data_IF_221801807983
#
_entry.id   IF_221801807983
#
_cell.length_a   1.000
_cell.length_b   1.000
_cell.length_c   1.000
_cell.angle_alpha   90.00
_cell.angle_beta   90.00
_cell.angle_gamma   90.00
#
_symmetry.space_group_name_H-M   'P 1'
#
loop_
_entity.id
_entity.type
_entity.pdbx_description
1 polymer ?
#
# COMPACT_ATOMS: atom_id res chain seq x y z
N UNK A 1 -7.82 -0.72 -2.18
CA UNK A 1 -7.17 -2.26 -2.39
C UNK A 1 -6.06 -1.80 -3.66
N UNK A 2 -5.83 -0.89 -4.27
CA UNK A 2 -4.86 -0.95 -5.31
C UNK A 2 -3.84 0.29 -5.04
N UNK A 3 -3.26 0.62 -3.78
CA UNK A 3 -2.37 1.86 -3.72
C UNK A 3 -1.28 1.43 -4.73
N UNK A 4 -1.32 0.00 -5.48
CA UNK A 4 -0.20 -0.20 -6.33
C UNK A 4 -1.15 0.42 -7.90
N UNK A 5 -0.38 1.71 -9.00
CA UNK A 5 -0.85 1.62 -9.80
C UNK A 5 0.43 2.31 -10.95
N UNK A 6 -0.07 2.50 -12.23
CA UNK A 6 0.46 2.64 -13.29
C UNK A 6 0.26 4.21 -13.44
N UNK A 7 1.48 5.64 -13.04
CA UNK A 7 0.91 6.16 -13.33
C UNK A 7 2.63 7.16 -14.28
N UNK A 8 2.05 7.45 -15.73
CA UNK A 8 2.85 7.87 -16.98
C UNK A 8 3.50 6.70 -16.96
N UNK A 9 3.05 5.61 -16.80
CA UNK A 9 4.38 4.24 -17.56
C UNK A 9 4.82 3.74 -16.68
N UNK A 10 4.82 4.30 -15.24
CA UNK A 10 5.66 4.32 -14.01
C UNK A 10 4.95 3.55 -13.20
N UNK A 11 5.60 2.40 -12.41
CA UNK A 11 4.51 2.09 -11.32
C UNK A 11 5.07 2.51 -9.96
N UNK A 12 4.03 2.95 -9.34
CA UNK A 12 4.36 3.74 -8.50
C UNK A 12 3.15 2.77 -7.30
N UNK A 13 3.93 2.89 -5.77
CA UNK A 13 3.11 2.23 -4.50
C UNK A 13 2.90 3.81 -3.77
N UNK A 14 1.18 3.92 -4.00
CA UNK A 14 1.02 5.32 -3.11
C UNK A 14 1.53 6.60 -4.41
N UNK A 15 1.60 7.64 -3.91
CA UNK A 15 2.11 8.31 -5.18
C UNK A 15 3.71 8.60 -5.29
N UNK A 16 4.62 7.03 -4.90
CA UNK A 16 5.67 7.04 -4.92
C UNK A 16 6.35 6.63 -5.93
N UNK A 17 7.29 6.38 -7.35
CA UNK A 17 7.45 4.95 -8.17
C UNK A 17 8.49 4.28 -7.65
N UNK A 18 8.16 2.82 -7.91
CA UNK A 18 8.98 1.88 -7.26
C UNK A 18 10.62 1.84 -7.82
N UNK A 19 10.53 2.27 -8.93
CA UNK A 19 12.01 2.35 -9.66
C UNK A 19 13.15 3.51 -8.98
N UNK A 20 12.55 4.30 -8.49
CA UNK A 20 13.39 5.38 -7.81
C UNK A 20 13.52 4.51 -6.25
N UNK A 21 12.86 3.98 -5.67
CA UNK A 21 13.20 2.81 -4.47
C UNK A 21 14.22 1.80 -4.43
N UNK A 22 13.79 1.41 -5.53
CA UNK A 22 14.76 0.16 -6.31
C UNK A 22 16.58 0.53 -6.40
N UNK A 23 16.58 2.09 -7.04
CA UNK A 23 17.44 2.60 -7.36
C UNK A 23 18.66 3.29 -6.24
N UNK A 24 17.28 3.49 -4.93
CA UNK A 24 17.89 4.05 -3.90
C UNK A 24 18.30 3.10 -2.95
N UNK A 25 17.84 1.80 -2.42
CA UNK A 25 17.66 0.85 -1.81
C UNK A 25 18.58 -0.11 -2.61
N UNK A 26 18.12 -0.25 -3.43
CA UNK A 26 19.26 -2.01 -3.95
C UNK A 26 17.89 -2.73 -4.40
N UNK A 27 17.94 -3.77 -4.79
CA UNK A 27 17.32 -4.74 -4.84
C UNK A 27 17.77 -6.42 -4.61
N UNK A 28 17.05 -7.35 -3.82
CA UNK A 28 15.46 -7.14 -4.01
C UNK A 28 15.09 -6.15 -2.52
N UNK A 29 13.65 -5.33 -2.79
CA UNK A 29 13.22 -4.36 -2.02
C UNK A 29 11.40 -4.80 -1.59
N UNK A 30 11.39 -4.72 -0.38
CA UNK A 30 9.51 -5.65 -0.61
C UNK A 30 9.11 -3.96 0.28
N UNK A 31 7.91 -3.90 -0.68
CA UNK A 31 7.60 -2.13 -0.36
C UNK A 31 6.09 -2.41 -0.49
N UNK A 32 5.54 -2.10 0.90
CA UNK A 32 4.08 -1.67 1.36
C UNK A 32 3.48 -0.85 1.12
N UNK A 33 2.42 -0.39 1.01
CA UNK A 33 1.57 1.14 1.06
C UNK A 33 0.73 0.97 2.42
N UNK A 34 1.15 1.71 3.42
CA UNK A 34 1.07 2.03 4.90
C UNK A 34 -1.05 2.33 4.61
N UNK A 35 -1.44 3.19 3.70
CA UNK A 35 -2.71 3.20 3.59
C UNK A 35 -3.31 2.06 3.90
N UNK A 36 -2.65 1.35 2.64
CA UNK A 36 -3.28 -0.06 2.25
C UNK A 36 -3.63 -0.68 3.33
N UNK A 37 -2.46 -0.82 4.12
CA UNK A 37 -2.55 -1.78 5.57
C UNK A 37 -4.03 -1.21 6.62
N UNK A 38 -3.50 0.08 6.83
CA UNK A 38 -4.38 1.00 7.42
C UNK A 38 -6.21 0.64 7.38
N UNK A 39 -6.25 0.89 5.99
CA UNK A 39 -7.46 0.65 5.44
C UNK A 39 -8.15 -1.17 5.84
N UNK A 40 -7.39 -1.76 4.96
CA UNK A 40 -7.28 -3.65 5.55
C UNK A 40 -7.66 -3.70 7.14
N UNK A 41 -7.00 -2.58 7.75
CA UNK A 41 -7.18 -2.87 9.84
C UNK A 41 -8.41 -2.37 9.73
N UNK A 42 -8.65 -1.07 9.17
CA UNK A 42 -10.00 -0.66 9.52
C UNK A 42 -11.34 -2.02 9.12
N UNK A 43 -11.16 -1.85 8.25
CA UNK A 43 -12.24 -2.86 7.47
C UNK A 43 -12.81 -3.70 8.09
N UNK A 44 -11.89 -4.32 8.83
CA UNK A 44 -11.68 -5.86 9.27
C UNK A 44 -12.01 -5.24 10.71
N UNK A 45 -11.62 -4.36 11.47
CA UNK A 45 -12.61 -3.36 12.65
C UNK A 45 -14.05 -3.39 12.45
N UNK A 46 -14.37 -2.70 11.56
CA UNK A 46 -15.66 -1.87 11.28
C UNK A 46 -16.26 -3.17 11.06
N UNK A 47 -16.02 -4.58 10.54
CA UNK A 47 -17.40 -5.42 10.13
C UNK A 47 -17.01 -5.95 11.53
N UNK A 48 -16.19 -5.75 12.88
CA UNK A 48 -16.81 -6.79 14.22
C UNK A 48 -17.31 -5.60 14.88
N UNK A 49 -17.53 -4.89 14.78
CA UNK A 49 -18.27 -3.88 15.24
C UNK A 49 -19.35 -3.76 15.99
N UNK A 50 -20.45 -4.51 15.35
CA UNK A 50 -21.17 -4.98 15.43
C UNK A 50 -21.93 -6.28 16.29
N UNK A 51 -20.92 -7.21 16.75
CA UNK A 51 -20.63 -8.19 17.11
C UNK A 51 -19.89 -7.58 18.64
N UNK A 52 -20.00 -6.88 19.19
CA UNK A 52 -18.53 -6.14 20.29
C UNK A 52 -19.39 -4.83 20.82
N UNK A 53 -20.51 -5.35 21.42
CA UNK A 53 -21.46 -4.35 22.21
C UNK A 53 -20.30 -4.29 23.39
#
# INVERSE_FOLDING_TARGET
>A
MNDFNYQENRLHCEDYPLDNLASTFGTPCFVYSASAMTVAFETIQSAFEYHNP
#
